data_IF_875220810864
#
_entry.id   IF_875220810864
#
_cell.length_a   1.000
_cell.length_b   1.000
_cell.length_c   1.000
_cell.angle_alpha   90.00
_cell.angle_beta   90.00
_cell.angle_gamma   90.00
#
_symmetry.space_group_name_H-M   'P 1'
#
loop_
_entity.id
_entity.type
_entity.pdbx_description
1 polymer ?
#
# COMPACT_ATOMS: atom_id res chain seq x y z
N UNK A 1 -11.16 -7.12 -15.62
CA UNK A 1 -11.43 -5.67 -14.21
C UNK A 1 -10.19 -5.54 -13.35
N UNK A 2 -10.18 -4.55 -13.28
CA UNK A 2 -8.96 -3.87 -11.95
C UNK A 2 -10.06 -3.66 -11.31
N UNK A 3 -9.82 -4.21 -10.10
CA UNK A 3 -10.73 -4.19 -8.97
C UNK A 3 -9.80 -2.88 -7.81
N UNK A 4 -10.19 -1.83 -7.99
CA UNK A 4 -9.79 -0.46 -7.24
C UNK A 4 -9.72 -0.46 -5.80
N UNK A 5 -8.84 -0.88 -5.39
CA UNK A 5 -9.11 -1.63 -3.83
C UNK A 5 -7.28 -1.32 -2.75
N UNK A 6 -7.82 -1.25 -1.60
CA UNK A 6 -6.53 -1.48 -0.52
C UNK A 6 -5.70 -2.31 -1.30
N UNK A 7 -6.12 -3.63 -1.06
CA UNK A 7 -5.36 -4.76 -1.52
C UNK A 7 -4.20 -4.49 -3.18
N UNK A 8 -4.95 -3.78 -4.09
CA UNK A 8 -4.56 -3.79 -5.54
C UNK A 8 -3.17 -2.79 -5.38
N UNK A 9 -3.58 -1.72 -4.56
CA UNK A 9 -2.83 -0.49 -4.11
C UNK A 9 -1.53 -0.80 -3.60
N UNK A 10 -1.67 -1.74 -2.20
CA UNK A 10 -0.91 -2.64 -1.67
C UNK A 10 0.48 -3.26 -2.90
N UNK A 11 -0.46 -4.29 -3.38
CA UNK A 11 0.70 -5.00 -4.84
C UNK A 11 1.27 -4.35 -5.25
N UNK A 12 1.19 -3.06 -5.78
CA UNK A 12 1.62 -1.94 -6.57
C UNK A 12 2.34 -1.27 -5.93
N UNK A 13 2.71 -0.70 -4.78
CA UNK A 13 3.45 -0.47 -3.93
C UNK A 13 4.70 -1.34 -3.89
N UNK A 14 4.17 -2.40 -3.27
CA UNK A 14 5.25 -3.76 -3.08
C UNK A 14 6.16 -3.81 -4.71
N UNK A 15 5.64 -3.78 -5.68
CA UNK A 15 6.39 -4.17 -7.07
C UNK A 15 7.19 -3.02 -7.03
N UNK A 16 6.46 -1.50 -6.43
CA UNK A 16 7.47 -0.27 -6.82
C UNK A 16 8.50 -0.18 -5.67
N UNK A 17 8.68 -0.63 -5.00
CA UNK A 17 9.31 -0.37 -3.63
C UNK A 17 10.90 -1.74 -3.32
N UNK A 18 11.27 -2.12 -3.89
CA UNK A 18 12.18 -2.90 -3.66
C UNK A 18 13.03 -2.69 -2.87
N UNK A 19 12.94 -1.70 -2.19
CA UNK A 19 14.14 -1.10 -0.84
C UNK A 19 12.95 -0.93 0.38
N UNK A 20 11.80 -1.00 0.42
CA UNK A 20 10.55 -1.16 1.39
C UNK A 20 10.28 0.36 1.20
N UNK A 21 10.67 1.14 0.02
CA UNK A 21 9.96 2.95 -0.17
C UNK A 21 9.46 2.84 -1.53
N UNK A 22 8.55 3.52 -2.04
CA UNK A 22 8.26 3.91 -3.12
C UNK A 22 7.77 5.53 -3.07
N UNK A 23 7.93 6.61 -4.37
CA UNK A 23 7.61 7.74 -4.49
C UNK A 23 5.99 7.85 -4.73
N UNK A 24 5.49 8.68 -3.70
CA UNK A 24 4.11 8.69 -4.41
C UNK A 24 3.89 9.00 -4.86
N UNK A 25 3.99 9.92 -6.35
CA UNK A 25 3.89 10.31 -7.29
C UNK A 25 4.37 8.97 -8.26
N UNK A 26 5.46 8.12 -8.10
CA UNK A 26 5.58 7.45 -9.09
C UNK A 26 4.53 6.10 -8.94
N UNK A 27 3.83 5.96 -7.32
CA UNK A 27 2.78 4.78 -7.19
C UNK A 27 1.53 5.51 -7.88
N UNK A 28 1.10 6.89 -7.60
CA UNK A 28 0.28 7.65 -8.18
C UNK A 28 0.06 7.36 -9.95
N UNK A 29 1.10 8.15 -10.40
CA UNK A 29 1.03 7.56 -11.84
C UNK A 29 0.95 5.75 -12.42
N UNK A 30 1.48 4.99 -11.59
CA UNK A 30 1.08 3.50 -12.21
C UNK A 30 -0.44 3.44 -12.16
N UNK A 31 -0.92 3.99 -10.88
CA UNK A 31 -2.43 3.45 -10.43
C UNK A 31 -3.62 4.63 -11.40
N UNK A 32 -2.93 5.96 -11.74
CA UNK A 32 -3.66 6.26 -13.25
C UNK A 32 -3.86 5.80 -14.30
N UNK A 33 -2.56 4.95 -14.30
CA UNK A 33 -2.43 4.20 -15.93
C UNK A 33 -3.45 2.83 -15.90
N UNK A 34 -3.67 2.35 -14.79
CA UNK A 34 -4.89 1.25 -14.66
C UNK A 34 -6.09 1.78 -14.42
N UNK A 35 -6.45 3.01 -14.70
CA UNK A 35 -7.75 4.09 -14.16
C UNK A 35 -8.24 4.18 -13.11
N UNK A 36 -7.14 4.49 -12.42
CA UNK A 36 -7.84 4.74 -10.90
C UNK A 36 -7.85 6.53 -11.31
N UNK A 37 -8.76 7.33 -10.23
CA UNK A 37 -9.00 8.14 -9.86
C UNK A 37 -8.13 8.89 -8.63
N UNK A 38 -8.39 10.26 -8.44
CA UNK A 38 -7.56 10.53 -7.44
C UNK A 38 -8.26 10.15 -5.82
N UNK A 39 -9.29 10.34 -5.77
CA UNK A 39 -9.98 9.97 -4.88
C UNK A 39 -10.05 8.36 -4.22
N UNK A 40 -10.19 7.67 -5.44
CA UNK A 40 -9.93 6.10 -5.20
C UNK A 40 -8.73 6.07 -4.75
N UNK A 41 -7.67 6.27 -5.36
CA UNK A 41 -6.23 6.17 -4.52
C UNK A 41 -6.32 6.95 -2.96
N UNK A 42 -6.35 7.94 -3.26
CA UNK A 42 -6.31 8.69 -1.73
C UNK A 42 -7.14 7.62 -0.66
N UNK A 43 -8.40 7.14 -0.91
CA UNK A 43 -9.16 6.43 -0.35
C UNK A 43 -8.03 5.12 -0.01
N UNK A 44 -7.79 4.14 -0.58
CA UNK A 44 -7.03 3.06 -0.81
C UNK A 44 -5.79 3.39 0.14
N UNK A 45 -5.16 4.53 0.09
CA UNK A 45 -3.89 4.88 0.44
C UNK A 45 -3.88 4.97 1.96
N UNK A 46 -5.10 6.27 2.48
CA UNK A 46 -5.68 6.36 4.02
C UNK A 46 -5.90 4.87 4.39
N UNK A 47 -6.82 3.69 3.86
CA UNK A 47 -7.12 2.83 4.33
C UNK A 47 -5.83 1.75 4.75
N UNK A 48 -5.01 1.72 3.51
CA UNK A 48 -2.91 1.19 3.87
C UNK A 48 -2.29 1.91 5.13
N UNK A 49 -2.54 3.28 5.47
CA UNK A 49 -2.17 3.92 6.55
C UNK A 49 -3.01 3.60 8.04
N UNK A 50 -4.38 3.41 7.84
CA UNK A 50 -5.10 3.14 8.93
C UNK A 50 -5.07 1.62 9.42
N UNK A 51 -4.66 0.69 7.96
CA UNK A 51 -3.63 -0.47 8.84
C UNK A 51 -2.59 -0.88 9.23
N UNK A 52 -1.60 -0.18 8.86
CA UNK A 52 -0.81 0.42 9.17
C UNK A 52 -0.01 -0.86 8.83
N UNK A 53 -0.02 -0.85 7.30
CA UNK A 53 0.59 -1.33 6.48
C UNK A 53 1.66 -0.73 6.00
N UNK A 54 1.30 0.45 5.59
CA UNK A 54 2.15 1.71 5.17
C UNK A 54 1.85 2.97 5.83
N UNK A 55 3.25 3.78 5.72
CA UNK A 55 3.47 4.79 6.25
C UNK A 55 3.75 5.92 5.03
N UNK A 56 2.95 7.36 5.01
CA UNK A 56 4.33 8.51 4.21
C UNK A 56 5.20 9.49 4.93
N UNK A 57 6.05 9.26 4.56
CA UNK A 57 7.36 9.86 4.89
C UNK A 57 8.03 10.68 3.72
N UNK A 58 7.29 12.37 3.85
CA UNK A 58 7.89 13.02 2.86
C UNK A 58 7.03 12.90 1.64
N UNK A 59 7.71 12.70 0.81
CA UNK A 59 7.27 12.21 -1.08
C UNK A 59 7.13 10.83 -0.90
N UNK A 60 7.05 9.92 -0.13
CA UNK A 60 7.42 8.45 -0.10
C UNK A 60 6.33 7.92 0.93
N UNK A 61 6.13 6.70 0.01
CA UNK A 61 5.28 5.48 0.77
C UNK A 61 6.35 4.41 1.23
N UNK A 62 6.34 4.14 2.43
CA UNK A 62 7.49 3.08 2.75
C UNK A 62 6.82 2.02 3.38
N UNK A 63 6.66 0.62 3.21
CA UNK A 63 6.48 -0.51 3.61
C UNK A 63 6.70 -0.63 5.13
N UNK A 64 5.33 -0.71 5.95
CA UNK A 64 5.86 -1.95 6.94
C UNK A 64 5.90 -2.74 6.87
N UNK A 65 6.58 -3.71 8.28
CA UNK A 65 6.76 -5.04 7.78
C UNK A 65 5.48 -5.79 7.84
N UNK A 66 4.90 -6.22 7.52
CA UNK A 66 3.67 -7.16 7.65
C UNK A 66 3.50 -7.03 9.30
N UNK A 67 3.29 -6.53 10.12
CA UNK A 67 2.69 -7.33 11.33
C UNK A 67 1.96 -8.41 11.30
N UNK A 68 2.53 -9.87 10.93
CA UNK A 68 1.93 -11.13 11.09
C UNK A 68 1.86 -11.13 12.50
N UNK A 69 0.76 -10.68 12.81
CA UNK A 69 -0.14 -10.83 14.16
C UNK A 69 0.15 -12.33 14.54
N UNK A 70 0.86 -12.60 15.05
CA UNK A 70 1.55 -13.58 15.89
C UNK A 70 0.15 -14.29 16.18
N UNK A 71 -0.03 -15.32 15.67
CA UNK A 71 -1.57 -16.19 15.99
C UNK A 71 -1.07 -16.87 17.19
N UNK A 72 -1.28 -16.39 18.48
CA UNK A 72 -0.88 -17.08 19.65
C UNK A 72 -1.17 -18.48 19.37
N UNK A 73 0.01 -18.94 19.28
CA UNK A 73 0.75 -20.32 19.47
C UNK A 73 0.25 -20.84 20.27
N UNK A 74 -0.63 -22.07 20.37
CA UNK A 74 -1.50 -22.69 21.04
C UNK A 74 -0.03 -23.81 21.32
N UNK A 75 0.15 -23.84 22.42
CA UNK A 75 1.05 -24.56 23.36
C UNK A 75 0.28 -25.83 23.53
N UNK A 76 0.49 -26.69 23.07
CA UNK A 76 0.33 -28.21 23.09
C UNK A 76 1.71 -28.91 23.14
#
# INVERSE_FOLDING_TARGET
MTDFTAATLLRRIEEHAPQGAAEVFAVWKGACSDGWTSDAFADALEQLINLDYVEVVGDRVVLKDPQIAVAPQRQQ
#
